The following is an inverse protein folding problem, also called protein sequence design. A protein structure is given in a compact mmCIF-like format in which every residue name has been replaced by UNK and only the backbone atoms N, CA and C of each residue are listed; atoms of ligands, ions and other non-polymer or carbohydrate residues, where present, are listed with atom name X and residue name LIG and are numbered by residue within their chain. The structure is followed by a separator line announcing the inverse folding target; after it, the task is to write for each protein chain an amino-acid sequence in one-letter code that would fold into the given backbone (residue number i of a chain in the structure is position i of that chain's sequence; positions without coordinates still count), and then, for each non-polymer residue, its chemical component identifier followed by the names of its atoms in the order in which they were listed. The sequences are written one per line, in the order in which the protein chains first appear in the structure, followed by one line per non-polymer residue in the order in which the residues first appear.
data_IF_555639015492
#
_entry.id   IF_555639015492
#
_cell.length_a   1.000
_cell.length_b   1.000
_cell.length_c   1.000
_cell.angle_alpha   90.00
_cell.angle_beta   90.00
_cell.angle_gamma   90.00
#
_symmetry.space_group_name_H-M   'P 1'
#
loop_
_entity.id
_entity.type
_entity.pdbx_description
1 polymer ?
#
# COMPACT_ATOMS: atom_id res chain seq x y z
N UNK A 1 25.92 15.45 8.98
CA UNK A 1 25.44 14.99 7.69
C UNK A 1 25.29 13.82 7.04
N UNK A 2 25.76 12.88 7.68
CA UNK A 2 25.36 11.32 7.38
C UNK A 2 24.14 10.57 7.12
N UNK A 3 23.56 11.13 8.77
CA UNK A 3 21.89 11.43 9.22
C UNK A 3 21.27 11.74 8.03
N UNK A 4 21.52 13.33 7.99
CA UNK A 4 20.36 14.01 7.10
C UNK A 4 20.82 13.21 5.96
N UNK A 5 21.55 12.82 5.40
CA UNK A 5 22.03 12.53 3.54
C UNK A 5 20.89 10.96 3.52
N UNK A 6 21.18 10.37 4.71
CA UNK A 6 20.48 9.04 5.11
C UNK A 6 19.15 9.40 4.58
N UNK A 7 17.91 10.10 5.51
CA UNK A 7 16.81 10.61 6.23
C UNK A 7 16.44 11.39 4.43
N UNK A 8 16.95 11.80 3.86
CA UNK A 8 16.47 12.68 2.64
C UNK A 8 16.54 11.53 1.72
N UNK A 9 17.25 10.18 1.00
CA UNK A 9 17.63 9.12 0.50
C UNK A 9 16.30 8.06 0.57
N UNK A 10 16.23 7.75 2.19
CA UNK A 10 15.19 7.08 2.68
C UNK A 10 13.58 7.87 1.80
N UNK A 11 13.33 9.17 2.18
CA UNK A 11 12.27 10.13 2.26
C UNK A 11 11.88 10.01 0.61
N UNK A 12 12.92 10.37 -0.44
CA UNK A 12 12.86 10.01 -1.65
C UNK A 12 12.35 8.70 -2.20
N UNK A 13 13.28 7.72 -1.90
CA UNK A 13 12.76 6.09 -1.96
C UNK A 13 11.67 5.66 -1.68
N UNK A 14 11.06 6.46 -0.55
CA UNK A 14 9.94 5.80 0.04
C UNK A 14 8.67 6.54 -0.80
N UNK A 15 8.95 8.27 -1.82
CA UNK A 15 7.85 8.35 -2.59
C UNK A 15 8.17 7.59 -3.89
N UNK A 16 8.94 7.83 -4.36
CA UNK A 16 9.50 6.70 -5.38
C UNK A 16 8.61 5.30 -5.28
N UNK A 17 9.02 4.42 -4.39
CA UNK A 17 7.96 2.89 -4.53
C UNK A 17 6.92 3.24 -4.41
N UNK A 18 6.39 4.34 -3.60
CA UNK A 18 5.02 4.96 -3.46
C UNK A 18 3.86 5.87 -4.83
N UNK A 19 4.38 6.41 -5.17
CA UNK A 19 4.05 6.87 -6.81
C UNK A 19 4.29 5.90 -7.88
N UNK A 20 5.54 5.49 -8.16
CA UNK A 20 5.60 4.63 -9.02
C UNK A 20 4.94 2.79 -8.75
N UNK A 21 5.46 2.49 -7.93
CA UNK A 21 5.03 1.24 -7.81
C UNK A 21 3.75 0.58 -7.44
N UNK A 22 3.32 1.51 -6.04
CA UNK A 22 2.05 0.84 -5.56
C UNK A 22 0.83 2.02 -6.38
N UNK A 23 1.18 3.29 -6.72
CA UNK A 23 0.18 3.67 -7.57
C UNK A 23 -0.17 3.63 -8.68
N UNK A 24 1.39 4.15 -9.98
CA UNK A 24 0.98 4.38 -11.04
C UNK A 24 1.29 2.81 -11.55
N UNK A 25 2.19 1.92 -11.25
CA UNK A 25 2.35 0.25 -11.51
C UNK A 25 1.04 -0.51 -11.09
N UNK A 26 0.15 -0.92 -9.25
CA UNK A 26 -0.27 -1.55 -8.79
C UNK A 26 -1.86 -0.98 -9.06
N UNK A 27 -2.23 0.16 -8.88
CA UNK A 27 -3.58 0.57 -8.89
C UNK A 27 -3.70 1.35 -10.48
N UNK A 28 -2.93 1.39 -10.88
CA UNK A 28 -3.24 1.99 -12.51
C UNK A 28 -2.95 1.40 -13.73
N UNK A 29 -2.36 0.23 -13.34
CA UNK A 29 -1.66 -0.81 -14.70
C UNK A 29 -0.99 0.58 -15.69
N UNK A 30 0.14 1.21 -15.48
CA UNK A 30 -0.11 2.26 -16.37
C UNK A 30 1.41 1.84 -17.37
N UNK A 31 2.16 0.59 -17.06
CA UNK A 31 2.90 -0.23 -17.60
C UNK A 31 3.02 -1.54 -16.80
N UNK A 32 3.80 -2.65 -17.61
CA UNK A 32 3.77 -4.46 -17.35
C UNK A 32 5.26 -4.13 -16.55
N UNK A 33 5.80 -4.91 -15.48
CA UNK A 33 7.03 -5.62 -15.13
C UNK A 33 7.04 -6.95 -15.71
N UNK A 34 8.51 -7.04 -15.68
CA UNK A 34 8.66 -8.94 -15.46
C UNK A 34 8.42 -9.75 -13.98
N UNK A 35 8.32 -10.92 -13.99
CA UNK A 35 8.43 -10.91 -13.01
C UNK A 35 9.82 -10.68 -11.29
N UNK A 36 10.54 -10.52 -12.33
CA UNK A 36 11.82 -10.08 -11.93
C UNK A 36 11.44 -8.76 -11.43
N UNK A 37 11.44 -7.72 -11.80
CA UNK A 37 11.29 -5.86 -11.70
C UNK A 37 10.03 -5.91 -10.62
N UNK A 38 9.25 -7.14 -10.59
CA UNK A 38 7.66 -6.75 -10.15
C UNK A 38 8.43 -7.38 -8.35
N UNK A 39 9.13 -8.58 -8.17
CA UNK A 39 10.13 -8.53 -6.83
C UNK A 39 10.96 -7.82 -6.63
N UNK A 40 11.73 -6.96 -7.46
CA UNK A 40 12.55 -5.84 -7.21
C UNK A 40 11.53 -4.95 -6.04
N UNK A 41 10.82 -4.11 -7.03
CA UNK A 41 9.97 -3.46 -6.47
C UNK A 41 9.48 -3.79 -4.69
N UNK A 42 8.73 -5.12 -4.80
CA UNK A 42 8.17 -5.31 -3.97
C UNK A 42 9.53 -5.14 -2.26
N UNK A 43 10.47 -5.66 -2.74
CA UNK A 43 11.44 -5.59 -1.65
C UNK A 43 11.71 -4.60 -1.40
N UNK A 44 12.21 -3.58 -2.15
CA UNK A 44 12.56 -2.48 -1.97
C UNK A 44 11.67 -1.34 -1.24
N UNK A 45 9.85 -1.56 -1.64
CA UNK A 45 9.28 -1.30 -1.05
C UNK A 45 8.82 -1.60 0.59
N UNK A 46 9.11 -3.01 0.73
CA UNK A 46 9.57 -3.53 1.87
C UNK A 46 10.70 -3.26 2.93
N UNK A 47 11.80 -2.64 2.11
CA UNK A 47 13.08 -2.22 2.82
C UNK A 47 12.48 -0.54 3.38
N UNK A 48 12.31 -0.12 2.18
CA UNK A 48 11.64 1.33 2.24
C UNK A 48 10.80 2.02 3.56
N UNK A 49 9.21 1.27 3.38
CA UNK A 49 8.70 1.37 4.36
C UNK A 49 8.28 0.60 5.76
N UNK A 50 9.19 -0.29 5.40
CA UNK A 50 9.59 -0.94 6.94
C UNK A 50 8.03 -1.43 7.54
N UNK A 51 8.03 -0.78 9.21
CA UNK A 51 6.81 -0.95 9.57
C UNK A 51 5.37 -0.49 9.36
N UNK A 52 5.53 0.42 8.05
CA UNK A 52 4.34 0.94 7.06
C UNK A 52 4.15 0.23 5.72
N UNK A 53 4.99 -0.94 5.19
CA UNK A 53 4.89 -1.69 4.09
C UNK A 53 3.11 -1.91 4.16
N UNK A 54 2.66 -1.86 2.75
CA UNK A 54 1.83 -1.93 2.39
C UNK A 54 1.85 -2.88 1.17
N UNK A 55 0.67 -4.17 1.26
CA UNK A 55 0.14 -4.68 -0.03
C UNK A 55 0.04 -4.07 -1.01
N UNK A 56 1.11 -4.65 -2.06
CA UNK A 56 0.64 -3.54 -3.30
C UNK A 56 -0.90 -3.78 -4.11
N UNK A 57 -1.49 -5.43 -3.83
CA UNK A 57 -2.73 -5.72 -4.13
C UNK A 57 -3.62 -4.68 -3.55
N UNK A 58 -3.74 -5.32 -2.15
CA UNK A 58 -4.54 -4.31 -1.21
C UNK A 58 -4.58 -2.62 -1.88
N UNK A 59 -3.58 -2.27 -1.62
CA UNK A 59 -3.29 -0.45 -2.04
C UNK A 59 -4.02 -0.67 -3.62
N UNK A 60 -3.86 -1.31 -4.27
CA UNK A 60 -4.05 -0.66 -5.68
C UNK A 60 -5.54 -1.05 -6.00
N UNK A 61 -6.33 -2.24 -5.09
CA UNK A 61 -7.66 -2.21 -5.19
C UNK A 61 -8.53 -0.93 -4.14
N UNK A 62 -7.38 -0.55 -3.15
CA UNK A 62 -8.18 0.56 -2.50
C UNK A 62 -8.13 2.02 -3.07
N UNK A 63 -7.13 1.82 -3.97
CA UNK A 63 -7.19 3.05 -4.75
C UNK A 63 -7.68 3.19 -6.13
N UNK A 64 -8.49 2.30 -6.37
CA UNK A 64 -9.44 1.99 -7.55
C UNK A 64 -10.70 2.53 -7.17
N UNK A 65 -11.25 1.72 -5.69
CA UNK A 65 -12.61 1.92 -5.33
C UNK A 65 -12.65 3.55 -4.67
N UNK A 66 -11.12 4.52 -4.50
CA UNK A 66 -11.23 5.60 -4.34
C UNK A 66 -11.53 6.70 -5.32
N UNK A 67 -11.10 6.55 -6.37
CA UNK A 67 -11.13 6.84 -7.77
C UNK A 67 -12.38 6.58 -8.21
N UNK A 68 -13.10 5.53 -8.26
CA UNK A 68 -15.03 5.18 -8.75
C UNK A 68 -15.53 6.23 -7.62
N UNK A 69 -15.16 6.41 -6.44
CA UNK A 69 -16.43 6.70 -5.11
C UNK A 69 -16.11 7.81 -4.45
N UNK A 70 -15.17 8.60 -5.43
CA UNK A 70 -14.35 9.73 -4.71
C UNK A 70 -15.60 10.97 -4.52
N UNK A 71 -15.16 11.47 -3.17
CA UNK A 71 -16.26 12.26 -2.65
C UNK A 71 -17.46 11.69 -1.95
N UNK A 72 -17.53 10.54 -2.13
CA UNK A 72 -18.77 10.04 -1.76
C UNK A 72 -18.78 8.94 -0.76
N UNK A 73 -20.03 8.33 -0.08
CA UNK A 73 -19.35 7.95 1.59
C UNK A 73 -18.80 6.63 1.03
N UNK A 74 -18.82 6.15 -0.11
CA UNK A 74 -18.40 4.80 -0.64
C UNK A 74 -16.92 4.42 -0.38
N UNK A 75 -16.52 5.80 -0.67
CA UNK A 75 -14.91 6.00 -0.87
C UNK A 75 -14.21 5.33 0.25
N UNK A 76 -13.29 4.14 0.35
CA UNK A 76 -12.99 3.73 1.50
C UNK A 76 -11.87 4.70 2.58
N UNK A 77 -11.48 5.95 1.94
CA UNK A 77 -10.92 6.86 2.30
C UNK A 77 -11.10 8.34 2.18
N UNK A 78 -12.06 8.36 2.02
CA UNK A 78 -12.80 9.95 2.15
C UNK A 78 -12.77 10.54 3.57
N UNK A 79 -12.30 11.60 3.88
CA UNK A 79 -11.59 12.34 5.07
C UNK A 79 -13.54 12.92 5.16
N UNK A 80 -14.25 13.60 4.29
CA UNK A 80 -15.46 14.38 4.71
C UNK A 80 -16.31 13.63 5.20
N UNK A 81 -16.37 12.32 4.88
CA UNK A 81 -17.15 11.08 5.81
C UNK A 81 -16.47 10.57 6.91
N UNK A 82 -15.98 11.11 7.79
CA UNK A 82 -15.63 10.80 8.41
C UNK A 82 -15.52 11.88 9.89
N UNK A 83 -15.88 11.49 11.23
CA UNK A 83 -16.28 12.60 12.09
C UNK A 83 -14.60 13.38 12.19
N UNK A 84 -13.38 13.25 12.72
CA UNK A 84 -11.81 13.41 12.86
C UNK A 84 -11.03 13.01 12.37
N UNK A 85 -9.98 12.99 11.94
CA UNK A 85 -8.37 12.68 11.76
C UNK A 85 -8.54 11.62 12.27
N UNK A 86 -8.69 11.06 13.55
CA UNK A 86 -8.41 9.57 14.22
C UNK A 86 -8.99 8.52 13.53
N UNK A 87 -10.45 9.16 13.17
CA UNK A 87 -11.90 8.33 12.70
C UNK A 87 -11.34 8.10 11.97
N UNK A 88 -10.93 8.84 10.74
CA UNK A 88 -10.91 8.97 9.37
C UNK A 88 -9.44 7.57 9.18
N UNK A 89 -8.67 7.95 10.02
CA UNK A 89 -7.48 7.19 9.99
C UNK A 89 -8.04 5.70 10.51
N UNK A 90 -8.45 5.39 11.52
CA UNK A 90 -9.28 4.09 11.98
C UNK A 90 -9.94 3.71 10.59
N UNK A 91 -10.81 4.29 10.41
CA UNK A 91 -11.97 3.88 8.84
C UNK A 91 -11.19 3.03 8.27
N UNK A 92 -10.29 4.29 7.67
CA UNK A 92 -8.70 3.99 6.54
C UNK A 92 -8.26 2.57 6.40
N UNK A 93 -7.84 2.21 8.00
CA UNK A 93 -7.26 1.06 8.42
C UNK A 93 -7.93 -0.10 8.16
N UNK A 94 -9.57 -0.01 8.48
CA UNK A 94 -10.19 -0.96 8.86
C UNK A 94 -10.71 -1.18 7.20
N UNK A 95 -10.90 -0.68 6.00
CA UNK A 95 -11.15 -0.65 4.97
C UNK A 95 -9.55 -1.32 4.26
N UNK A 96 -8.54 -0.97 4.41
CA UNK A 96 -7.54 -1.49 4.17
C UNK A 96 -7.45 -2.88 4.58
N UNK A 97 -7.28 -3.47 5.85
CA UNK A 97 -7.46 -4.77 6.39
C UNK A 97 -8.79 -5.53 6.06
N UNK A 98 -9.70 -5.40 5.88
CA UNK A 98 -10.53 -5.87 5.22
C UNK A 98 -10.54 -5.94 3.72
N UNK A 99 -9.83 -5.64 2.58
CA UNK A 99 -9.59 -5.30 1.66
C UNK A 99 -8.45 -6.59 1.58
N UNK A 100 -7.17 -6.28 2.05
CA UNK A 100 -6.43 -7.10 2.46
C UNK A 100 -6.28 -8.47 2.53
N UNK A 101 -7.71 -8.81 3.56
CA UNK A 101 -8.25 -10.26 4.19
C UNK A 101 -9.45 -10.83 2.99
N UNK A 102 -9.80 -9.49 2.30
CA UNK A 102 -10.56 -10.71 1.17
C UNK A 102 -12.14 -10.58 1.78
N UNK A 103 -12.54 -9.52 3.18
CA UNK A 103 -13.53 -9.57 3.89
C UNK A 103 -14.62 -8.47 3.34
N UNK A 104 -13.78 -7.86 2.36
CA UNK A 104 -14.81 -6.86 1.51
C UNK A 104 -14.84 -7.77 0.10
N UNK A 105 -16.50 -7.35 -0.44
CA UNK A 105 -17.13 -7.97 -1.63
C UNK A 105 -16.88 -7.01 -2.89
N UNK A 106 -15.82 -7.30 -4.34
CA UNK A 106 -15.48 -6.20 -5.17
C UNK A 106 -15.80 -7.16 -6.40
N UNK A 107 -16.03 -5.92 -7.09
CA UNK A 107 -16.42 -6.46 -8.65
C UNK A 107 -15.20 -6.75 -9.07
N UNK A 108 -15.00 -7.79 -9.99
CA UNK A 108 -14.07 -8.43 -10.94
C UNK A 108 -13.06 -6.86 -11.41
N UNK A 109 -13.67 -6.26 -11.68
CA UNK A 109 -12.53 -4.90 -12.36
C UNK A 109 -11.58 -3.88 -11.44
N UNK A 110 -11.97 -3.93 -10.21
CA UNK A 110 -11.06 -3.68 -8.99
C UNK A 110 -9.91 -4.22 -8.71
N UNK A 111 -9.87 -5.77 -9.06
CA UNK A 111 -8.71 -7.10 -8.71
C UNK A 111 -8.39 -7.76 -10.11
N UNK A 112 -8.58 -7.32 -11.21
CA UNK A 112 -7.73 -7.10 -12.39
C UNK A 112 -6.66 -7.08 -12.35
N UNK A 113 -5.36 -7.59 -13.32
CA UNK A 113 -3.81 -6.96 -13.58
C UNK A 113 -3.47 -6.61 -11.99
N UNK A 114 -3.35 -7.14 -11.16
CA UNK A 114 -2.69 -6.39 -9.65
C UNK A 114 -1.71 -7.56 -9.44
N UNK A 115 -0.29 -6.48 -9.12
CA UNK A 115 0.72 -7.41 -8.74
C UNK A 115 0.10 -8.49 -7.65
N UNK A 116 1.07 -9.36 -7.26
CA UNK A 116 0.49 -10.59 -6.32
C UNK A 116 1.66 -11.57 -5.72
N UNK A 117 2.19 -11.10 -4.90
CA UNK A 117 3.10 -12.39 -4.11
C UNK A 117 2.48 -13.06 -2.92
N UNK A 118 1.48 -13.84 -2.55
CA UNK A 118 1.31 -14.12 -1.54
C UNK A 118 1.92 -14.42 -0.65
N UNK A 119 3.11 -15.28 -0.84
CA UNK A 119 4.56 -15.94 -0.11
C UNK A 119 4.92 -14.31 1.24
N UNK A 120 5.09 -13.74 0.04
CA UNK A 120 5.76 -12.37 0.45
C UNK A 120 4.70 -11.46 1.32
N UNK A 121 3.93 -11.52 0.73
CA UNK A 121 2.66 -10.72 1.64
C UNK A 121 2.78 -11.36 2.97
N UNK A 122 2.47 -12.73 3.38
CA UNK A 122 2.31 -13.33 4.56
C UNK A 122 3.45 -12.60 5.51
N UNK A 123 4.78 -12.87 4.99
CA UNK A 123 5.68 -12.49 5.30
C UNK A 123 5.46 -11.25 5.91
N UNK A 124 5.90 -10.40 4.75
CA UNK A 124 5.70 -8.88 4.98
C UNK A 124 5.05 -8.34 6.01
N UNK A 125 3.59 -8.69 5.86
CA UNK A 125 2.73 -8.30 6.70
C UNK A 125 2.03 -9.24 8.26
N UNK A 126 3.25 -9.77 8.52
CA UNK A 126 3.40 -10.70 10.26
C UNK A 126 3.33 -9.29 10.83
N UNK A 127 2.63 -9.18 11.98
CA UNK A 127 3.14 -8.63 13.08
C UNK A 127 4.61 -8.71 13.72
N UNK A 128 5.21 -9.49 13.82
CA UNK A 128 6.78 -9.96 13.87
C UNK A 128 7.64 -9.30 13.37
N UNK A 129 7.47 -9.29 11.99
CA UNK A 129 8.27 -8.53 11.03
C UNK A 129 7.89 -7.25 10.67
N UNK A 130 6.49 -6.39 11.17
CA UNK A 130 6.48 -4.88 11.59
C UNK A 130 7.18 -4.69 13.33
N UNK A 131 7.43 -5.33 13.82
CA UNK A 131 8.37 -5.10 15.35
C UNK A 131 9.41 -5.24 14.96
N UNK A 132 9.76 -6.35 14.25
CA UNK A 132 11.39 -6.38 13.96
C UNK A 132 11.74 -4.64 13.38
N UNK A 133 10.68 -4.13 12.01
CA UNK A 133 11.43 -2.69 11.56
C UNK A 133 10.98 -1.40 12.90
N UNK A 134 10.36 -1.74 13.32
CA UNK A 134 9.81 -0.95 14.38
C UNK A 134 11.65 -1.10 15.13
N UNK A 135 12.26 -1.84 16.32
CA UNK A 135 13.72 -2.22 16.60
C UNK A 135 14.54 -1.82 16.07
N UNK A 136 14.36 -1.88 14.19
CA UNK A 136 15.26 -1.79 13.36
C UNK A 136 15.72 -0.32 12.85
N UNK A 137 14.79 0.74 12.62
CA UNK A 137 14.57 2.10 12.92
C UNK A 137 14.82 2.75 13.84
#
# INVERSE_FOLDING_TARGET
MVIVTVFIIHWYLAIFTHALFYHRYAAHGMWHMSKFWERVFYVLAFIVHGSSYLSANAYGIMHRLHHEHVDTEEDPHAPKYSGNILGFMVKTRNNYINIFHGKTALDAKYTENLPSWPAFEKFAHNWITRVAWIVLY
#
